data_IF_070646970707
#
_entry.id   IF_070646970707
#
_cell.length_a   1.000
_cell.length_b   1.000
_cell.length_c   1.000
_cell.angle_alpha   90.00
_cell.angle_beta   90.00
_cell.angle_gamma   90.00
#
_symmetry.space_group_name_H-M   'P 1'
#
loop_
_entity.id
_entity.type
_entity.pdbx_description
1 polymer ?
#
# COMPACT_ATOMS: atom_id res chain seq x y z
N UNK A 1 -20.68 6.68 -3.35
CA UNK A 1 -19.33 6.93 -4.11
C UNK A 1 -19.01 8.66 -3.47
N UNK A 2 -18.17 8.81 -2.68
CA UNK A 2 -17.76 9.94 -2.21
C UNK A 2 -16.53 11.41 -2.87
N UNK A 3 -16.39 10.28 -3.66
CA UNK A 3 -15.47 11.23 -4.94
C UNK A 3 -13.45 10.91 -4.44
N UNK A 4 -13.65 10.33 -3.26
CA UNK A 4 -12.09 10.78 -3.21
C UNK A 4 -11.39 9.03 -3.62
N UNK A 5 -10.33 8.91 -4.40
CA UNK A 5 -9.26 7.86 -5.23
C UNK A 5 -8.94 7.30 -3.41
N UNK A 6 -8.89 5.85 -3.52
CA UNK A 6 -8.40 4.50 -2.86
C UNK A 6 -7.10 5.01 -2.32
N UNK A 7 -6.14 5.11 -1.51
CA UNK A 7 -4.86 5.01 -1.57
C UNK A 7 -4.73 3.76 -1.30
N UNK A 8 -3.10 3.20 -0.89
CA UNK A 8 -2.44 2.43 -0.82
C UNK A 8 -1.87 3.25 1.01
N UNK A 9 -2.51 2.64 1.98
CA UNK A 9 -1.51 3.15 3.45
C UNK A 9 -1.36 2.14 4.47
N UNK A 10 -0.08 1.93 4.75
CA UNK A 10 0.89 1.72 5.62
C UNK A 10 0.90 2.05 6.96
N UNK A 11 1.13 0.98 8.06
CA UNK A 11 0.76 1.03 9.20
C UNK A 11 1.44 0.08 9.78
N UNK A 12 2.68 0.60 10.85
CA UNK A 12 3.25 -0.10 12.04
C UNK A 12 2.91 0.06 12.89
N UNK A 13 2.33 -1.17 13.63
CA UNK A 13 1.36 -1.79 15.20
C UNK A 13 2.60 -2.16 15.77
N UNK A 14 2.27 -1.98 17.50
CA UNK A 14 3.29 -2.92 17.90
C UNK A 14 2.42 -4.21 18.50
N UNK A 15 2.73 -4.89 19.62
CA UNK A 15 2.47 -5.87 19.58
C UNK A 15 1.09 -5.70 20.23
N UNK A 16 0.52 -4.80 20.55
CA UNK A 16 -0.73 -4.33 21.53
C UNK A 16 -1.83 -3.98 20.69
N UNK A 17 -1.11 -3.55 19.47
CA UNK A 17 -1.96 -2.79 18.26
C UNK A 17 -2.30 -1.23 18.06
N UNK A 18 -1.60 -1.04 18.72
CA UNK A 18 -0.99 0.47 18.94
C UNK A 18 -0.02 1.64 17.72
N UNK A 19 -0.62 2.41 17.12
CA UNK A 19 0.15 2.86 15.74
C UNK A 19 1.25 3.18 16.32
N UNK A 20 2.15 2.76 16.00
CA UNK A 20 3.68 3.90 15.67
C UNK A 20 3.51 5.02 15.00
N UNK A 21 4.51 5.94 15.68
CA UNK A 21 4.60 7.07 14.87
C UNK A 21 4.95 6.82 13.30
N UNK A 22 4.96 5.87 12.73
CA UNK A 22 5.07 5.49 11.30
C UNK A 22 3.91 5.19 10.45
N UNK A 23 3.65 6.13 9.42
CA UNK A 23 2.55 5.37 9.07
C UNK A 23 3.46 6.29 7.12
N UNK A 24 2.53 5.54 6.22
CA UNK A 24 3.50 6.04 4.38
C UNK A 24 1.88 5.51 4.35
N UNK A 25 1.51 6.77 3.15
CA UNK A 25 0.57 6.82 2.11
C UNK A 25 1.34 6.44 0.77
N UNK A 26 0.80 5.91 -0.18
CA UNK A 26 1.25 5.50 -1.30
C UNK A 26 0.00 5.79 -2.11
N UNK A 27 0.27 6.79 -3.10
CA UNK A 27 -0.85 7.79 -3.64
C UNK A 27 -0.39 6.93 -5.25
N UNK A 28 -1.47 6.36 -5.92
CA UNK A 28 -0.58 6.53 -7.37
C UNK A 28 -2.06 6.54 -7.91
N UNK A 29 -2.35 7.14 -9.38
CA UNK A 29 -3.60 7.18 -10.09
C UNK A 29 -4.70 6.21 -9.87
N UNK A 30 -5.74 6.84 -9.47
CA UNK A 30 -6.82 6.36 -9.60
C UNK A 30 -7.09 5.40 -8.11
N UNK A 31 -8.09 4.16 -8.28
CA UNK A 31 -8.31 3.49 -6.62
C UNK A 31 -7.45 2.40 -6.42
N UNK A 32 -6.54 1.94 -5.53
CA UNK A 32 -6.01 0.93 -5.40
C UNK A 32 -6.85 0.00 -4.09
N UNK A 33 -6.58 -0.79 -4.32
CA UNK A 33 -6.64 -2.61 -3.57
C UNK A 33 -5.99 -3.03 -3.35
N UNK A 34 -5.68 -3.17 -2.09
CA UNK A 34 -4.63 -4.60 -2.23
C UNK A 34 -5.28 -5.46 -1.25
N UNK A 35 -4.74 -6.41 -1.75
CA UNK A 35 -4.95 -8.10 -0.95
C UNK A 35 -3.98 -8.55 -0.41
N UNK A 36 -2.74 -8.59 -0.74
CA UNK A 36 -1.65 -9.23 0.27
C UNK A 36 -0.89 -8.38 0.55
N UNK A 37 -0.02 -8.88 1.40
CA UNK A 37 1.09 -7.94 2.18
C UNK A 37 2.37 -8.56 2.55
N UNK A 38 3.56 -8.89 1.92
CA UNK A 38 4.87 -10.09 2.04
C UNK A 38 5.96 -8.83 2.73
N UNK A 39 6.89 -9.21 3.79
CA UNK A 39 7.96 -8.24 4.10
C UNK A 39 8.99 -9.32 3.06
N UNK A 40 9.68 -8.48 2.36
CA UNK A 40 10.83 -9.37 1.30
C UNK A 40 11.89 -9.08 2.14
N UNK A 41 13.22 -10.18 1.76
CA UNK A 41 13.92 -10.39 2.53
C UNK A 41 15.22 -9.41 2.57
N UNK A 42 15.23 -8.48 2.10
CA UNK A 42 15.68 -6.72 2.12
C UNK A 42 15.04 -5.83 2.95
N UNK A 43 14.16 -6.25 3.86
CA UNK A 43 13.73 -5.69 4.65
C UNK A 43 12.16 -4.79 3.79
N UNK A 44 12.50 -4.63 2.92
CA UNK A 44 11.24 -3.88 1.96
C UNK A 44 9.58 -5.03 2.27
N UNK A 45 8.57 -4.00 1.53
CA UNK A 45 7.00 -5.20 1.05
C UNK A 45 6.95 -4.71 0.12
N UNK A 46 6.45 -6.49 -0.59
CA UNK A 46 5.75 -6.59 -1.56
C UNK A 46 4.49 -6.84 -1.33
N UNK A 47 3.90 -5.57 -1.89
CA UNK A 47 2.19 -5.62 -1.57
C UNK A 47 1.52 -5.57 -3.14
N UNK A 48 0.61 -6.37 -3.03
CA UNK A 48 -0.36 -7.23 -4.29
C UNK A 48 -1.60 -6.71 -3.99
N UNK A 49 -2.36 -6.43 -5.41
CA UNK A 49 -3.92 -5.94 -5.25
C UNK A 49 -3.82 -5.99 -6.66
N UNK A 50 -4.96 -4.73 -6.91
CA UNK A 50 -5.36 -3.98 -8.17
C UNK A 50 -5.88 -3.04 -7.78
N UNK A 51 -5.23 -2.06 -9.20
CA UNK A 51 -5.47 -0.94 -9.52
C UNK A 51 -6.19 -0.65 -10.58
N UNK A 52 -7.61 0.52 -10.09
CA UNK A 52 -8.50 0.80 -10.98
C UNK A 52 -8.34 2.56 -11.43
N UNK A 53 -8.11 2.61 -12.49
CA UNK A 53 -8.09 3.89 -13.19
C UNK A 53 -9.19 4.32 -14.46
N UNK A 54 -10.24 4.97 -14.07
CA UNK A 54 -11.37 5.30 -14.49
C UNK A 54 -11.90 3.93 -14.90
N UNK A 55 -11.94 3.57 -15.98
CA UNK A 55 -12.92 1.80 -16.40
C UNK A 55 -11.73 0.82 -16.60
N UNK A 56 -10.70 0.99 -16.48
CA UNK A 56 -9.62 0.11 -16.53
C UNK A 56 -9.09 -0.49 -15.06
N UNK A 57 -8.98 -1.57 -15.16
CA UNK A 57 -8.73 -2.47 -14.11
C UNK A 57 -7.29 -3.41 -14.15
N UNK A 58 -6.01 -3.42 -13.25
CA UNK A 58 -5.16 -4.38 -14.03
C UNK A 58 -4.61 -4.40 -12.27
N UNK A 59 -3.92 -6.11 -12.47
CA UNK A 59 -3.40 -6.57 -10.98
C UNK A 59 -1.91 -4.84 -11.09
N UNK A 60 -1.45 -4.90 -9.52
CA UNK A 60 -1.14 -4.12 -9.23
C UNK A 60 0.07 -5.08 -7.85
N UNK A 61 1.01 -4.71 -8.47
CA UNK A 61 2.59 -5.40 -8.12
C UNK A 61 3.51 -4.42 -7.40
N UNK A 62 3.61 -4.16 -6.33
CA UNK A 62 4.63 -2.77 -5.96
C UNK A 62 5.79 -3.65 -4.97
N UNK A 63 6.69 -3.53 -4.87
CA UNK A 63 8.08 -2.99 -4.08
C UNK A 63 8.65 -1.78 -3.43
N UNK A 64 8.73 -1.80 -2.11
CA UNK A 64 9.40 -0.67 -1.52
C UNK A 64 9.95 -1.00 -0.38
N UNK A 65 10.89 0.38 -0.40
CA UNK A 65 11.99 -0.20 0.65
C UNK A 65 11.40 -0.23 1.73
N UNK A 66 12.56 -0.46 2.94
CA UNK A 66 12.40 -0.74 4.76
C UNK A 66 11.37 0.37 4.94
N UNK A 67 11.41 1.38 4.75
CA UNK A 67 10.32 2.55 5.12
C UNK A 67 9.04 2.37 4.27
N UNK A 68 8.78 1.73 3.86
CA UNK A 68 7.51 1.85 2.83
C UNK A 68 7.02 2.59 1.43
N UNK A 69 8.70 3.21 1.27
CA UNK A 69 8.39 3.84 0.32
C UNK A 69 9.10 3.66 -1.72
N UNK A 70 8.52 4.27 -2.09
CA UNK A 70 8.32 3.96 -3.61
C UNK A 70 9.91 4.91 -3.80
N UNK A 71 11.20 4.08 -4.11
CA UNK A 71 12.35 4.85 -5.21
C UNK A 71 12.22 5.23 -6.39
#
# INVERSE_FOLDING_TARGET
FNGLDYDIALFWIDRTGEVLIRYVDITLPGDQFVNDLLQATDGGFLISGEQRVRNDQKALVIKTDPFGKLN
#
